data_IF_286750624959
#
_entry.id   IF_286750624959
#
_cell.length_a   1.000
_cell.length_b   1.000
_cell.length_c   1.000
_cell.angle_alpha   90.00
_cell.angle_beta   90.00
_cell.angle_gamma   90.00
#
_symmetry.space_group_name_H-M   'P 1'
#
loop_
_entity.id
_entity.type
_entity.pdbx_description
1 polymer ?
#
# COMPACT_ATOMS: atom_id res chain seq x y z
N UNK A 1 -41.24 11.26 -6.78
CA UNK A 1 -41.81 9.75 -6.25
C UNK A 1 -41.15 9.49 -4.70
N UNK A 2 -41.54 9.50 -3.10
CA UNK A 2 -40.71 9.36 -2.34
C UNK A 2 -41.20 7.66 -2.16
N UNK A 3 -39.76 6.70 -2.37
CA UNK A 3 -40.35 5.80 -2.30
C UNK A 3 -40.75 4.75 -0.99
N UNK A 4 -41.12 5.54 0.09
CA UNK A 4 -41.15 5.41 1.72
C UNK A 4 -42.59 6.09 2.31
N UNK A 5 -42.71 7.20 1.33
CA UNK A 5 -43.93 8.18 2.28
C UNK A 5 -45.17 7.34 3.20
N UNK A 6 -45.29 6.11 3.05
CA UNK A 6 -46.33 5.16 3.27
C UNK A 6 -46.21 5.04 4.30
N UNK A 7 -44.88 4.28 4.77
CA UNK A 7 -44.35 3.70 5.89
C UNK A 7 -43.73 4.80 7.28
N UNK A 8 -44.31 4.42 8.17
CA UNK A 8 -43.96 5.20 9.79
C UNK A 8 -42.24 5.21 9.57
N UNK A 9 -40.97 5.48 9.64
CA UNK A 9 -39.66 5.62 9.80
C UNK A 9 -39.22 4.55 10.69
N UNK A 10 -38.63 3.57 10.36
CA UNK A 10 -38.19 2.85 11.24
C UNK A 10 -36.85 3.28 12.01
N UNK A 11 -36.27 2.99 13.38
CA UNK A 11 -35.60 3.44 14.35
C UNK A 11 -34.76 1.96 14.65
N UNK A 12 -33.38 2.49 15.46
CA UNK A 12 -32.76 1.23 15.38
C UNK A 12 -33.33 0.22 16.60
N UNK A 13 -34.22 0.88 17.96
CA UNK A 13 -35.14 0.08 18.61
C UNK A 13 -35.83 -1.09 18.28
N UNK A 14 -36.82 -0.47 17.02
CA UNK A 14 -37.45 -0.98 16.36
C UNK A 14 -37.10 -2.30 15.48
N UNK A 15 -36.01 -1.91 14.89
CA UNK A 15 -35.47 -3.29 14.44
C UNK A 15 -34.77 -4.08 15.45
N UNK A 16 -34.25 -3.74 16.24
CA UNK A 16 -33.24 -4.26 17.67
C UNK A 16 -34.50 -5.40 17.82
N UNK A 17 -35.93 -4.62 18.39
CA UNK A 17 -36.61 -5.56 19.11
C UNK A 17 -37.32 -6.78 18.11
N UNK A 18 -36.94 -6.64 16.52
CA UNK A 18 -37.54 -7.37 15.94
C UNK A 18 -36.32 -8.38 15.42
N UNK A 19 -35.25 -8.26 15.59
CA UNK A 19 -34.25 -8.95 15.24
C UNK A 19 -34.07 -10.01 16.60
N UNK A 20 -34.36 -9.09 17.97
CA UNK A 20 -34.64 -9.97 19.25
C UNK A 20 -35.08 -11.07 19.20
N UNK A 21 -36.41 -10.54 18.72
CA UNK A 21 -37.66 -11.91 18.41
C UNK A 21 -37.52 -12.78 17.52
N UNK A 22 -37.00 -12.59 16.46
CA UNK A 22 -36.60 -13.68 15.45
C UNK A 22 -35.05 -14.42 16.03
N UNK A 23 -34.41 -13.73 16.68
CA UNK A 23 -33.19 -14.38 17.09
C UNK A 23 -33.81 -15.68 18.29
N UNK A 24 -34.77 -15.64 18.92
CA UNK A 24 -34.80 -16.08 20.28
C UNK A 24 -34.23 -15.41 21.39
N UNK A 25 -33.96 -15.03 21.17
CA UNK A 25 -32.54 -13.70 22.22
C UNK A 25 -32.77 -12.58 22.39
N UNK A 26 -32.44 -12.26 24.24
CA UNK A 26 -32.19 -10.63 23.96
C UNK A 26 -30.63 -10.13 24.39
N UNK A 27 -30.08 -11.20 23.99
CA UNK A 27 -28.58 -10.52 23.95
C UNK A 27 -28.02 -10.27 23.10
N UNK A 28 -27.86 -9.08 22.93
CA UNK A 28 -26.69 -7.93 21.58
C UNK A 28 -25.68 -8.91 21.47
N UNK A 29 -24.68 -9.16 22.32
CA UNK A 29 -23.11 -9.56 22.06
C UNK A 29 -23.82 -11.16 20.59
N UNK A 30 -24.70 -11.75 21.14
CA UNK A 30 -25.03 -12.67 20.29
C UNK A 30 -25.66 -12.28 19.12
N UNK A 31 -25.42 -10.85 18.58
CA UNK A 31 -25.80 -10.68 17.43
C UNK A 31 -24.65 -9.71 17.02
N UNK A 32 -23.53 -9.59 17.69
CA UNK A 32 -22.41 -8.61 17.17
C UNK A 32 -21.26 -9.75 16.62
N UNK A 33 -20.61 -9.36 15.74
CA UNK A 33 -19.52 -9.78 14.77
C UNK A 33 -18.28 -9.21 15.69
N UNK A 34 -17.27 -9.80 17.10
CA UNK A 34 -16.02 -9.74 17.08
C UNK A 34 -15.32 -10.30 16.11
N UNK A 35 -14.64 -9.18 15.51
CA UNK A 35 -13.31 -9.53 14.77
C UNK A 35 -11.89 -9.69 14.72
N UNK A 36 -11.09 -10.23 13.82
CA UNK A 36 -9.66 -10.50 14.53
C UNK A 36 -9.09 -9.87 15.16
N UNK A 37 -9.46 -8.52 14.67
CA UNK A 37 -8.34 -7.02 14.77
C UNK A 37 -9.24 -6.35 16.26
N UNK A 38 -9.62 -6.93 16.95
CA UNK A 38 -10.38 -6.64 18.25
C UNK A 38 -11.46 -5.27 18.01
N UNK A 39 -12.13 -5.74 16.55
CA UNK A 39 -13.10 -4.51 16.43
C UNK A 39 -14.40 -5.31 16.89
N UNK A 40 -15.55 -4.67 17.25
CA UNK A 40 -16.65 -5.16 17.66
C UNK A 40 -17.84 -5.15 16.13
N UNK A 41 -18.13 -5.15 15.26
CA UNK A 41 -19.34 -5.14 14.19
C UNK A 41 -20.29 -5.24 14.88
N UNK A 42 -21.11 -3.86 14.55
CA UNK A 42 -22.16 -4.08 14.64
C UNK A 42 -23.60 -4.78 13.68
N UNK A 43 -24.28 -5.59 13.58
CA UNK A 43 -25.34 -6.08 12.98
C UNK A 43 -26.15 -5.57 12.10
N UNK A 44 -25.88 -3.88 12.44
CA UNK A 44 -26.76 -3.06 11.22
C UNK A 44 -25.91 -2.20 11.65
N UNK A 45 -25.95 -0.83 10.57
CA UNK A 45 -25.66 0.24 10.97
C UNK A 45 -26.90 1.60 10.27
N UNK A 46 -27.58 2.12 10.87
CA UNK A 46 -27.87 3.92 10.37
C UNK A 46 -27.14 5.01 10.93
N UNK A 47 -28.20 5.93 10.47
CA UNK A 47 -27.94 7.14 10.71
C UNK A 47 -27.95 7.69 12.14
N UNK A 48 -28.55 6.52 13.46
CA UNK A 48 -28.92 6.75 14.68
C UNK A 48 -27.55 6.34 15.30
N UNK A 49 -26.70 5.22 14.68
CA UNK A 49 -25.77 4.41 15.15
C UNK A 49 -24.59 4.47 14.05
N UNK A 50 -24.67 5.13 13.20
CA UNK A 50 -23.03 5.48 12.28
C UNK A 50 -22.13 6.33 13.13
N UNK A 51 -21.11 5.93 13.28
CA UNK A 51 -19.63 6.76 13.91
C UNK A 51 -19.77 7.76 12.70
N UNK A 52 -19.45 8.73 13.57
CA UNK A 52 -18.82 10.52 12.42
C UNK A 52 -18.05 10.25 11.58
N UNK A 53 -18.66 10.60 10.48
CA UNK A 53 -18.28 10.82 9.28
C UNK A 53 -16.56 11.36 9.13
N UNK A 54 -16.01 10.41 9.04
CA UNK A 54 -14.16 10.25 8.82
C UNK A 54 -14.14 11.08 7.44
N UNK A 55 -13.44 12.24 7.15
CA UNK A 55 -12.86 12.80 5.34
C UNK A 55 -12.16 11.89 5.42
N UNK A 56 -12.12 11.42 4.16
CA UNK A 56 -10.97 10.37 3.84
C UNK A 56 -10.73 10.90 2.35
N UNK A 57 -9.16 11.34 2.34
CA UNK A 57 -8.11 11.92 1.44
C UNK A 57 -8.33 11.11 -0.13
N UNK A 58 -9.45 11.44 -0.77
CA UNK A 58 -9.63 11.53 -1.94
C UNK A 58 -8.83 11.56 -3.00
N UNK A 59 -8.40 10.90 -4.10
CA UNK A 59 -7.38 10.85 -5.15
C UNK A 59 -8.23 11.90 -6.43
N UNK A 60 -7.40 12.70 -6.95
CA UNK A 60 -7.49 13.28 -7.80
C UNK A 60 -8.59 12.72 -8.60
N UNK A 61 -7.84 11.94 -9.34
CA UNK A 61 -8.22 10.42 -10.07
C UNK A 61 -8.37 9.14 -9.41
N UNK A 62 -8.98 8.48 -9.94
CA UNK A 62 -9.39 7.13 -9.77
C UNK A 62 -8.55 6.21 -10.75
N UNK A 63 -7.32 6.48 -11.31
CA UNK A 63 -7.18 5.55 -12.08
C UNK A 63 -6.33 4.70 -11.25
N UNK A 64 -6.22 3.38 -11.26
CA UNK A 64 -4.99 2.46 -10.74
C UNK A 64 -4.51 2.42 -12.20
N UNK A 65 -2.71 1.80 -11.48
CA UNK A 65 -1.80 1.37 -12.50
C UNK A 65 -1.79 -0.14 -12.58
N UNK A 66 -1.82 -0.99 -13.44
CA UNK A 66 -1.75 -2.15 -13.47
C UNK A 66 -0.26 -2.54 -14.05
N UNK A 67 0.02 -3.32 -12.87
CA UNK A 67 1.69 -3.18 -13.23
C UNK A 67 1.76 -5.01 -13.57
N UNK A 68 2.92 -5.56 -14.82
CA UNK A 68 2.68 -6.86 -14.90
C UNK A 68 4.10 -7.50 -13.76
N UNK A 69 3.81 -8.20 -13.00
CA UNK A 69 5.28 -8.55 -12.38
C UNK A 69 5.80 -10.07 -12.97
N UNK A 70 7.55 -9.67 -13.29
CA UNK A 70 8.54 -10.32 -13.86
C UNK A 70 8.85 -10.98 -13.05
N UNK A 71 9.53 -11.75 -12.83
CA UNK A 71 10.33 -13.02 -11.96
C UNK A 71 11.00 -13.94 -12.50
N UNK A 72 11.02 -14.49 -13.91
CA UNK A 72 11.75 -14.98 -14.88
C UNK A 72 13.65 -15.08 -14.60
N UNK A 73 14.54 -15.25 -14.67
CA UNK A 73 15.83 -15.63 -14.52
C UNK A 73 16.61 -15.53 -16.20
N UNK A 74 15.66 -15.82 -17.10
CA UNK A 74 16.04 -15.92 -18.33
C UNK A 74 16.22 -14.79 -19.13
N UNK A 75 16.78 -14.23 -20.31
CA UNK A 75 16.70 -13.27 -20.66
C UNK A 75 15.14 -13.52 -21.94
N UNK A 76 15.02 -14.63 -22.42
CA UNK A 76 13.82 -14.77 -23.37
C UNK A 76 12.86 -15.02 -23.01
N UNK A 77 12.86 -15.82 -21.55
CA UNK A 77 11.52 -15.77 -20.86
C UNK A 77 11.01 -14.71 -20.28
N UNK A 78 11.46 -14.08 -19.59
CA UNK A 78 11.37 -12.24 -19.60
C UNK A 78 10.97 -11.48 -20.64
N UNK A 79 11.74 -11.19 -21.57
CA UNK A 79 11.21 -10.76 -23.07
C UNK A 79 9.77 -11.46 -23.92
N UNK A 80 9.32 -12.49 -23.25
CA UNK A 80 7.93 -13.10 -23.44
C UNK A 80 7.07 -12.78 -22.48
N UNK A 81 7.17 -12.87 -21.01
CA UNK A 81 6.83 -11.62 -19.96
C UNK A 81 6.01 -10.66 -20.57
N UNK A 82 7.58 -9.93 -21.00
CA UNK A 82 6.97 -8.48 -21.33
C UNK A 82 6.24 -8.57 -22.57
N UNK A 83 6.27 -9.22 -23.17
CA UNK A 83 5.14 -9.00 -25.12
C UNK A 83 3.82 -9.35 -23.98
N UNK A 84 3.79 -10.41 -23.25
CA UNK A 84 2.43 -10.90 -22.61
C UNK A 84 1.57 -9.22 -22.04
N UNK A 85 2.69 -8.69 -21.17
CA UNK A 85 2.40 -7.44 -20.47
C UNK A 85 1.68 -6.58 -21.48
N UNK A 86 2.56 -6.18 -22.83
CA UNK A 86 2.01 -5.17 -23.85
C UNK A 86 0.63 -5.57 -24.06
N UNK A 87 0.18 -7.20 -24.39
CA UNK A 87 -1.12 -7.83 -24.90
C UNK A 87 -2.25 -7.43 -23.92
N UNK A 88 -2.33 -7.59 -22.51
CA UNK A 88 -2.81 -7.22 -21.30
C UNK A 88 -2.91 -5.80 -21.01
N UNK A 89 -2.26 -4.88 -21.83
CA UNK A 89 -2.65 -3.79 -21.96
C UNK A 89 -1.93 -3.21 -20.41
N UNK A 90 -0.68 -3.81 -20.24
CA UNK A 90 -0.07 -3.20 -18.71
C UNK A 90 0.29 -2.19 -18.64
N UNK A 91 0.23 -0.71 -17.04
CA UNK A 91 0.69 0.43 -17.39
C UNK A 91 2.08 0.51 -16.95
N UNK A 92 2.37 -0.88 -16.55
CA UNK A 92 4.15 -0.96 -15.84
C UNK A 92 4.13 -2.14 -15.64
N UNK A 93 5.96 -2.31 -15.61
CA UNK A 93 5.99 -3.47 -15.27
C UNK A 93 6.99 -3.41 -13.86
N UNK A 94 6.70 -4.58 -13.13
CA UNK A 94 7.80 -4.79 -12.12
C UNK A 94 8.90 -5.92 -11.85
N UNK A 95 9.85 -5.70 -12.11
CA UNK A 95 11.41 -6.45 -12.66
C UNK A 95 11.46 -6.75 -10.71
N UNK A 96 11.31 -8.17 -10.31
CA UNK A 96 11.86 -9.22 -9.04
C UNK A 96 12.43 -10.37 -9.75
N UNK A 97 13.69 -10.19 -10.55
CA UNK A 97 14.23 -11.22 -11.40
C UNK A 97 15.40 -11.18 -11.33
N UNK A 98 16.62 -11.74 -10.39
CA UNK A 98 17.97 -12.43 -10.21
C UNK A 98 18.81 -11.94 -11.61
N UNK A 99 18.06 -11.33 -12.83
CA UNK A 99 19.11 -11.39 -14.34
C UNK A 99 19.82 -10.06 -13.59
N UNK A 100 20.78 -10.18 -14.21
CA UNK A 100 21.36 -9.23 -14.24
C UNK A 100 21.72 -7.90 -14.46
N UNK A 101 22.24 -6.49 -14.35
CA UNK A 101 21.72 -5.34 -14.30
C UNK A 101 21.83 -5.24 -15.85
N UNK A 102 23.16 -5.29 -16.62
CA UNK A 102 23.21 -5.42 -17.84
C UNK A 102 22.04 -5.68 -19.04
N UNK A 103 21.71 -6.73 -18.42
CA UNK A 103 20.71 -7.22 -19.06
C UNK A 103 19.56 -6.79 -19.06
N UNK A 104 18.96 -6.00 -17.76
CA UNK A 104 17.94 -5.39 -17.36
C UNK A 104 17.83 -4.17 -18.21
N UNK A 105 19.13 -3.32 -18.12
CA UNK A 105 19.53 -1.74 -19.02
C UNK A 105 18.81 -2.02 -20.61
N UNK A 106 18.98 -3.38 -20.88
CA UNK A 106 19.07 -3.76 -22.10
C UNK A 106 17.69 -3.68 -22.62
N UNK A 107 16.80 -4.11 -21.71
CA UNK A 107 15.58 -5.08 -21.49
C UNK A 107 14.76 -3.30 -21.71
N UNK A 108 15.04 -2.74 -20.80
CA UNK A 108 14.35 -1.30 -20.04
C UNK A 108 14.71 -0.28 -21.73
N UNK A 109 15.84 -0.25 -21.96
CA UNK A 109 16.15 0.45 -23.25
C UNK A 109 15.48 0.12 -24.88
N UNK A 110 14.94 -0.47 -24.60
CA UNK A 110 13.95 -1.12 -25.68
C UNK A 110 12.65 -1.74 -25.79
N UNK A 111 12.54 -1.51 -24.15
CA UNK A 111 11.24 -1.33 -24.28
C UNK A 111 10.32 0.08 -24.40
N UNK A 112 8.35 -0.21 -24.41
CA UNK A 112 7.66 1.08 -24.77
C UNK A 112 7.29 1.49 -23.27
N UNK A 113 7.43 0.83 -22.06
CA UNK A 113 7.02 0.93 -20.92
C UNK A 113 7.83 2.19 -20.28
N UNK A 114 7.17 2.73 -19.59
CA UNK A 114 7.36 4.18 -18.93
C UNK A 114 7.23 4.06 -17.45
N UNK A 115 6.06 3.27 -16.79
CA UNK A 115 6.31 2.72 -15.43
C UNK A 115 7.19 1.61 -15.28
N UNK A 116 8.39 1.67 -14.74
CA UNK A 116 9.34 0.63 -14.43
C UNK A 116 9.31 0.90 -13.13
N UNK A 117 9.40 -0.40 -12.29
CA UNK A 117 10.02 -0.52 -11.25
C UNK A 117 10.61 -1.93 -10.98
N UNK A 118 11.80 -1.86 -10.47
CA UNK A 118 13.11 -2.45 -10.17
C UNK A 118 12.90 -2.73 -8.81
N UNK A 119 12.88 -4.00 -8.17
CA UNK A 119 12.66 -4.69 -6.71
C UNK A 119 14.40 -5.28 -6.61
N UNK A 120 15.25 -4.55 -6.04
CA UNK A 120 16.49 -5.45 -5.79
C UNK A 120 16.71 -5.06 -4.36
N UNK A 121 17.39 -6.03 -3.70
CA UNK A 121 18.12 -6.08 -2.49
C UNK A 121 19.67 -5.02 -2.56
N UNK A 122 20.40 -4.61 -1.20
CA UNK A 122 21.31 -3.22 -1.57
C UNK A 122 22.58 -4.14 -2.56
N UNK A 123 22.77 -5.78 -1.97
CA UNK A 123 23.95 -6.59 -2.90
C UNK A 123 23.82 -5.89 -4.48
N UNK A 124 22.82 -6.05 -5.32
CA UNK A 124 22.40 -5.89 -6.71
C UNK A 124 22.88 -4.27 -6.80
N UNK A 125 23.06 -3.38 -6.11
CA UNK A 125 23.13 -1.99 -6.35
C UNK A 125 24.40 -1.25 -6.90
N UNK A 126 24.66 -2.25 -7.76
CA UNK A 126 25.80 -1.30 -8.29
C UNK A 126 26.20 0.13 -8.66
N UNK A 127 26.99 1.34 -8.39
CA UNK A 127 27.39 2.56 -8.97
C UNK A 127 26.92 2.77 -9.98
N UNK A 128 27.53 2.28 -11.26
CA UNK A 128 27.52 2.19 -12.49
C UNK A 128 25.65 1.82 -13.18
N UNK A 129 24.94 1.01 -12.54
CA UNK A 129 24.08 0.71 -13.05
C UNK A 129 23.22 1.75 -12.18
N UNK A 130 23.32 2.47 -10.92
CA UNK A 130 22.47 3.29 -10.52
C UNK A 130 22.70 4.59 -11.13
N UNK A 131 23.83 5.14 -11.65
CA UNK A 131 24.33 6.11 -12.46
C UNK A 131 24.00 6.22 -13.41
N UNK A 132 24.12 4.94 -14.31
CA UNK A 132 22.89 4.78 -15.80
C UNK A 132 21.54 5.01 -15.70
N UNK A 133 20.87 4.43 -14.31
CA UNK A 133 19.56 4.71 -14.54
C UNK A 133 19.00 6.27 -13.87
N UNK A 134 20.10 7.04 -12.89
CA UNK A 134 19.61 8.41 -13.10
C UNK A 134 19.79 9.23 -13.97
N UNK A 135 20.86 8.98 -15.14
CA UNK A 135 21.04 9.89 -15.86
C UNK A 135 19.90 9.57 -17.32
N UNK A 136 20.26 8.49 -17.46
CA UNK A 136 19.05 7.70 -18.81
C UNK A 136 17.79 7.65 -18.56
N UNK A 137 17.12 6.67 -17.81
CA UNK A 137 16.19 6.57 -17.04
C UNK A 137 15.38 7.40 -15.91
N UNK A 138 15.37 8.61 -15.89
CA UNK A 138 14.98 9.40 -14.78
C UNK A 138 13.18 9.04 -14.34
N UNK A 139 12.87 8.44 -14.98
CA UNK A 139 11.29 7.71 -15.21
C UNK A 139 11.37 6.11 -14.37
N UNK A 140 12.01 5.83 -14.17
CA UNK A 140 12.52 4.22 -13.54
C UNK A 140 12.32 4.20 -11.95
N UNK A 141 11.56 3.74 -11.12
CA UNK A 141 11.80 3.78 -9.79
C UNK A 141 12.53 2.23 -9.69
N UNK A 142 13.60 2.20 -8.33
CA UNK A 142 14.81 1.05 -8.02
C UNK A 142 13.78 0.66 -6.48
N UNK A 143 13.13 0.32 -6.13
CA UNK A 143 12.32 -0.43 -5.01
C UNK A 143 13.57 -0.91 -4.19
N UNK A 144 13.69 -0.81 -3.21
CA UNK A 144 14.42 -1.91 -1.84
C UNK A 144 13.71 -1.95 -0.79
N UNK A 145 13.85 -3.08 -0.48
CA UNK A 145 13.30 -3.68 0.42
C UNK A 145 14.35 -4.07 1.60
N UNK A 146 14.64 -3.64 2.96
CA UNK A 146 15.48 -3.58 3.34
C UNK A 146 14.84 -4.76 4.60
N UNK A 147 15.73 -5.77 4.38
CA UNK A 147 15.71 -6.87 5.37
C UNK A 147 16.19 -7.55 6.45
N UNK A 148 17.12 -6.07 6.87
CA UNK A 148 17.88 -5.96 8.57
C UNK A 148 18.27 -4.18 9.04
N UNK A 149 18.60 -4.09 9.80
CA UNK A 149 18.62 -2.70 10.31
C UNK A 149 20.57 -2.20 9.99
N UNK A 150 20.90 -3.29 9.36
CA UNK A 150 22.73 -2.77 8.89
C UNK A 150 22.05 -2.33 7.23
N UNK A 151 21.49 -3.03 6.53
CA UNK A 151 21.17 -2.87 5.26
C UNK A 151 20.19 -1.65 5.20
N UNK A 152 19.21 -1.35 6.15
CA UNK A 152 18.42 0.08 6.34
C UNK A 152 19.30 1.40 6.11
N UNK A 153 20.22 1.33 6.91
CA UNK A 153 21.35 2.67 6.94
C UNK A 153 22.34 2.54 5.90
N UNK A 154 22.54 1.92 5.13
CA UNK A 154 23.94 1.75 3.82
C UNK A 154 22.50 2.29 2.52
N UNK A 155 20.98 1.62 2.62
CA UNK A 155 19.91 1.80 1.80
C UNK A 155 19.83 3.82 1.83
N UNK A 156 20.02 4.21 3.28
CA UNK A 156 19.77 5.48 3.07
C UNK A 156 20.52 6.51 2.53
N UNK A 157 22.01 5.60 2.77
CA UNK A 157 23.13 6.83 2.05
C UNK A 157 22.66 6.87 0.60
N UNK A 158 22.47 5.85 -0.07
CA UNK A 158 21.83 5.16 -1.84
C UNK A 158 20.82 5.78 -1.93
N UNK A 159 19.83 6.10 -1.13
CA UNK A 159 18.30 6.79 -1.50
C UNK A 159 19.10 8.57 -1.71
N UNK A 160 19.80 9.31 -0.22
CA UNK A 160 19.95 10.24 -0.29
C UNK A 160 20.93 10.97 -1.73
N UNK A 161 21.99 9.71 -2.61
CA UNK A 161 22.69 9.80 -3.74
C UNK A 161 21.72 10.19 -4.81
N UNK A 162 21.28 8.48 -4.89
CA UNK A 162 20.54 8.64 -6.06
C UNK A 162 19.00 8.78 -6.28
N UNK A 163 18.46 9.32 -7.36
CA UNK A 163 17.16 10.14 -7.50
C UNK A 163 16.04 9.06 -7.44
N UNK A 164 16.24 8.00 -8.30
CA UNK A 164 15.82 6.35 -8.66
C UNK A 164 15.43 5.48 -7.59
N UNK A 165 15.77 5.76 -6.72
CA UNK A 165 15.73 4.83 -5.49
C UNK A 165 15.38 5.22 -4.51
N UNK A 166 13.71 4.73 -4.24
CA UNK A 166 13.10 4.43 -3.54
C UNK A 166 12.99 3.39 -2.60
N UNK A 167 12.40 3.50 -1.26
CA UNK A 167 12.18 2.45 -0.18
C UNK A 167 10.63 2.32 0.00
N UNK A 168 10.48 1.00 0.12
CA UNK A 168 9.49 0.35 -0.01
C UNK A 168 8.91 -0.07 1.35
N UNK A 169 8.35 0.86 2.22
CA UNK A 169 7.84 0.14 3.68
C UNK A 169 6.73 -0.62 3.15
N UNK A 170 7.39 -2.13 3.77
CA UNK A 170 6.38 -3.11 3.72
C UNK A 170 5.33 -3.15 4.73
N UNK A 171 3.95 -2.78 4.77
CA UNK A 171 3.12 -3.54 5.18
C UNK A 171 2.25 -4.73 5.52
N UNK A 172 2.11 -5.31 4.23
CA UNK A 172 1.79 -6.20 3.78
C UNK A 172 2.21 -8.13 3.91
N UNK A 173 3.49 -8.10 3.41
CA UNK A 173 3.92 -9.22 3.00
C UNK A 173 4.62 -9.68 4.03
N UNK A 174 5.48 -8.98 4.79
CA UNK A 174 5.85 -9.27 5.82
C UNK A 174 5.16 -9.56 7.20
N UNK A 175 4.57 -8.59 7.46
CA UNK A 175 3.68 -9.16 8.96
C UNK A 175 2.19 -9.82 8.29
N UNK A 176 1.80 -9.83 7.41
CA UNK A 176 0.63 -10.47 7.09
C UNK A 176 0.87 -11.94 6.64
N UNK A 177 2.00 -12.53 6.43
CA UNK A 177 2.44 -13.70 6.06
C UNK A 177 2.59 -14.22 7.34
N UNK A 178 2.82 -13.65 8.55
CA UNK A 178 3.32 -13.86 9.98
C UNK A 178 2.24 -13.77 10.72
N UNK A 179 1.10 -13.98 10.46
CA UNK A 179 0.02 -13.83 10.50
C UNK A 179 -0.82 -12.43 11.82
N UNK A 180 -0.66 -10.99 11.01
CA UNK A 180 -0.90 -10.07 11.45
C UNK A 180 -2.38 -9.78 11.08
N UNK A 181 -3.20 -8.78 11.51
CA UNK A 181 -4.14 -8.47 11.42
C UNK A 181 -4.16 -7.60 10.88
N UNK A 182 -5.15 -6.69 9.80
CA UNK A 182 -5.72 -5.24 9.61
C UNK A 182 -4.97 -4.02 10.69
N UNK A 183 -5.12 -4.29 11.58
CA UNK A 183 -4.77 -3.18 12.61
C UNK A 183 -3.34 -3.21 12.80
N UNK A 184 -2.49 -4.43 12.97
CA UNK A 184 -1.66 -4.63 13.30
C UNK A 184 -0.27 -4.50 12.14
N UNK A 185 -0.61 -4.84 11.18
CA UNK A 185 -0.18 -4.52 10.01
C UNK A 185 -0.02 -2.71 9.58
N UNK A 186 -0.96 -2.15 9.86
CA UNK A 186 -1.46 -0.91 9.78
C UNK A 186 -0.32 -0.41 10.34
N UNK A 187 -0.56 -0.51 11.74
CA UNK A 187 0.23 -0.33 12.91
C UNK A 187 1.80 -0.16 12.76
N UNK A 188 2.45 -1.25 12.66
CA UNK A 188 3.62 -1.76 12.05
C UNK A 188 4.21 -0.92 11.09
N UNK A 189 3.51 -1.15 9.70
CA UNK A 189 4.11 -0.21 8.16
C UNK A 189 4.32 1.18 9.20
N UNK A 190 3.11 1.89 9.48
CA UNK A 190 3.44 3.48 9.57
C UNK A 190 4.30 3.35 10.60
N UNK A 191 4.68 2.70 11.95
CA UNK A 191 5.70 2.98 12.69
C UNK A 191 6.56 2.96 11.88
N UNK A 192 6.97 1.97 11.07
CA UNK A 192 8.32 1.68 10.56
C UNK A 192 8.47 2.76 9.35
N UNK A 193 7.62 3.06 8.96
CA UNK A 193 7.25 4.89 8.19
C UNK A 193 7.76 5.93 8.80
N UNK A 194 7.54 6.13 10.00
CA UNK A 194 7.70 7.29 10.58
C UNK A 194 9.49 6.98 10.75
N UNK A 195 9.43 5.90 11.45
CA UNK A 195 10.69 5.75 12.38
C UNK A 195 12.13 6.54 10.70
N UNK A 196 11.38 5.67 9.44
CA UNK A 196 12.33 5.84 8.06
C UNK A 196 12.26 7.48 8.18
N UNK A 197 11.01 8.11 8.29
CA UNK A 197 11.18 9.40 7.77
C UNK A 197 11.97 10.10 8.54
N UNK A 198 12.06 10.03 10.07
CA UNK A 198 12.80 10.69 11.16
C UNK A 198 14.33 10.54 10.45
N UNK A 199 14.78 9.75 10.16
CA UNK A 199 16.26 9.49 9.40
C UNK A 199 16.35 9.78 8.04
N UNK A 200 15.20 10.38 7.60
CA UNK A 200 15.66 10.67 5.84
C UNK A 200 15.47 12.44 6.05
N UNK A 201 14.62 12.57 7.32
CA UNK A 201 14.95 14.44 7.50
C UNK A 201 15.88 14.61 8.34
N UNK A 202 17.01 13.90 8.73
CA UNK A 202 18.29 14.42 9.27
C UNK A 202 19.09 14.86 7.41
N UNK A 203 18.84 14.47 6.66
CA UNK A 203 18.97 14.36 5.17
C UNK A 203 18.78 15.04 4.36
N UNK A 204 17.06 14.49 4.10
CA UNK A 204 16.94 15.63 2.81
C UNK A 204 15.60 16.43 3.63
N UNK A 205 14.72 17.35 2.63
CA UNK A 205 13.27 17.74 2.92
C UNK A 205 12.41 16.97 3.54
N UNK A 206 11.28 17.24 4.55
CA UNK A 206 10.47 16.31 4.49
C UNK A 206 9.55 15.74 3.47
N UNK A 207 9.70 16.65 2.31
CA UNK A 207 8.74 16.53 1.28
C UNK A 207 9.71 15.55 0.40
N UNK A 208 10.63 15.68 0.39
CA UNK A 208 11.92 14.55 -0.18
C UNK A 208 11.73 12.98 0.16
N UNK A 209 11.82 13.43 1.60
CA UNK A 209 11.65 12.28 1.93
C UNK A 209 10.03 11.50 2.04
N UNK A 210 9.20 11.75 2.80
CA UNK A 210 7.62 10.91 1.90
C UNK A 210 8.00 10.55 0.24
N UNK A 211 8.07 12.01 -0.41
CA UNK A 211 8.63 11.32 -2.11
C UNK A 211 9.79 9.78 -2.58
N UNK A 212 10.62 9.66 -1.48
CA UNK A 212 11.32 8.28 -1.38
C UNK A 212 10.77 7.64 -0.92
N UNK A 213 9.76 7.40 -0.30
CA UNK A 213 8.87 5.92 0.03
C UNK A 213 7.97 6.17 -0.64
N UNK A 214 7.16 4.32 -0.83
CA UNK A 214 6.38 3.75 -1.01
C UNK A 214 6.04 3.21 0.00
N UNK A 215 4.70 2.66 0.07
CA UNK A 215 3.76 1.72 1.04
C UNK A 215 3.56 0.93 0.36
N UNK A 216 3.47 -0.86 0.64
CA UNK A 216 3.10 -1.58 0.17
C UNK A 216 2.15 -2.06 1.04
N UNK A 217 0.92 -2.69 0.66
CA UNK A 217 -0.10 -3.36 1.53
C UNK A 217 -0.66 -4.53 0.92
N UNK A 218 -1.15 -5.72 1.69
CA UNK A 218 -1.40 -6.29 1.27
C UNK A 218 -3.12 -6.82 1.27
N UNK A 219 -3.46 -7.64 0.91
CA UNK A 219 -5.40 -7.70 0.77
C UNK A 219 -5.82 -9.19 1.02
N UNK A 220 -6.14 -9.57 2.15
CA UNK A 220 -7.22 -10.72 1.99
C UNK A 220 -7.92 -10.81 1.69
N UNK A 221 -9.10 -11.64 2.02
CA UNK A 221 -10.51 -12.24 1.61
C UNK A 221 -11.50 -11.16 2.23
N UNK A 222 -11.29 -10.94 3.47
CA UNK A 222 -12.04 -10.18 4.29
C UNK A 222 -12.15 -8.62 3.59
N UNK A 223 -13.57 -8.96 2.33
CA UNK A 223 -13.66 -7.47 2.10
C UNK A 223 -14.29 -6.40 2.51
N UNK A 224 -14.69 -5.96 3.48
CA UNK A 224 -14.98 -4.83 4.12
C UNK A 224 -14.15 -4.26 5.39
N UNK A 225 -13.34 -5.23 5.27
CA UNK A 225 -12.40 -4.82 6.54
C UNK A 225 -10.89 -4.30 5.50
N UNK A 226 -10.65 -5.21 4.57
CA UNK A 226 -9.62 -4.29 3.41
C UNK A 226 -10.12 -3.35 2.93
N UNK A 227 -11.33 -3.04 2.52
CA UNK A 227 -11.98 -1.66 1.88
C UNK A 227 -11.72 -0.66 3.51
N UNK A 228 -12.28 -0.98 4.58
CA UNK A 228 -12.00 0.00 6.08
C UNK A 228 -10.39 0.31 6.14
N UNK A 229 -9.48 -0.76 6.23
CA UNK A 229 -7.82 -0.32 5.81
C UNK A 229 -7.44 0.15 5.26
N UNK A 230 -7.51 0.16 3.68
CA UNK A 230 -6.78 1.23 2.65
C UNK A 230 -7.70 2.57 2.46
N UNK A 231 -8.46 2.96 3.23
CA UNK A 231 -9.21 4.08 3.89
C UNK A 231 -8.75 4.67 5.00
N UNK A 232 -8.59 4.09 5.83
CA UNK A 232 -7.66 4.53 7.61
C UNK A 232 -6.50 4.20 7.13
N UNK A 233 -5.88 3.77 5.90
CA UNK A 233 -4.70 4.08 5.82
C UNK A 233 -3.96 5.31 5.01
N UNK A 234 -5.64 6.05 4.25
CA UNK A 234 -5.27 7.15 3.68
C UNK A 234 -4.93 8.32 4.48
N UNK A 235 -6.30 8.59 5.53
CA UNK A 235 -6.40 9.29 6.56
C UNK A 235 -4.73 9.34 7.53
N UNK A 236 -4.43 7.89 8.37
CA UNK A 236 -3.35 7.91 8.90
C UNK A 236 -1.98 8.82 8.23
N UNK A 237 -1.50 8.05 6.93
CA UNK A 237 -0.67 8.68 6.09
C UNK A 237 -0.97 10.53 5.77
N UNK A 238 -2.06 10.80 5.76
CA UNK A 238 -2.27 12.55 5.70
C UNK A 238 -2.00 12.66 7.04
N UNK A 239 -2.46 12.02 8.42
CA UNK A 239 -2.30 12.77 9.87
C UNK A 239 -0.42 12.98 9.94
N UNK A 240 0.02 12.21 9.49
CA UNK A 240 1.68 11.83 9.47
C UNK A 240 2.39 12.85 8.62
N UNK A 241 2.15 12.98 7.37
CA UNK A 241 2.20 13.86 6.55
C UNK A 241 2.01 15.62 6.78
N UNK A 242 1.25 16.14 7.66
CA UNK A 242 0.60 16.88 8.12
C UNK A 242 1.57 17.29 9.41
N UNK A 243 1.69 16.01 10.29
CA UNK A 243 2.76 16.32 11.44
C UNK A 243 4.54 16.84 11.19
N UNK A 244 4.58 16.15 9.83
CA UNK A 244 5.75 16.50 9.09
C UNK A 244 6.19 18.16 8.56
N UNK A 245 4.76 18.27 7.93
CA UNK A 245 4.91 19.89 6.90
C UNK A 245 4.75 20.69 8.18
N UNK A 246 3.68 20.39 9.70
CA UNK A 246 4.13 21.50 10.85
C UNK A 246 5.33 21.82 11.55
N UNK A 247 6.11 20.74 11.58
CA UNK A 247 7.24 20.33 12.44
C UNK A 247 8.73 21.65 11.61
N UNK A 248 8.46 21.63 10.66
CA UNK A 248 9.61 21.63 9.32
C UNK A 248 9.08 23.63 8.75
#
# INVERSE_FOLDING_TARGET
MELFAAFSPQNYETWLNEAFKTAKTQDIELLQTPTYEGIVLAPFYNQENQQPIIEIPIKKNNQWLYFEYLYQNDFIALQTQIQEAFKKSADGLLFESNVDNEVILKIIANTHFKNIEIKRTKNQLEKNFLTKIDTSFPWLKIIIEADNQNDFKECIELISEYKNIHLRIIEGNFWGNQGANAVQSLAFGLSAWVETLDIFTEKMTPEKAIQRCSIGINISENYFMEMAKVRALRILCTKIIESYQSKY
#
